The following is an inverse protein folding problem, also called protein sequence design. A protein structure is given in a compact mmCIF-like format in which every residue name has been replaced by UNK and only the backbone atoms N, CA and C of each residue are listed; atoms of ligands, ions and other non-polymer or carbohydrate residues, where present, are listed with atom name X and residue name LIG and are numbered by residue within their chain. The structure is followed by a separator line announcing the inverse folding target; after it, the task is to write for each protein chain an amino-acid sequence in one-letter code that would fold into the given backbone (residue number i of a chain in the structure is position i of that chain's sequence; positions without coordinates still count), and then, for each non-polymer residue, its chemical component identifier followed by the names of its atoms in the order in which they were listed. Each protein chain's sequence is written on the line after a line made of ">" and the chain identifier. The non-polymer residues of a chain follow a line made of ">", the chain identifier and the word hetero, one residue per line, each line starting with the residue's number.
data_IF_405874877773
#
_entry.id   IF_405874877773
#
_cell.length_a   1.000
_cell.length_b   1.000
_cell.length_c   1.000
_cell.angle_alpha   90.00
_cell.angle_beta   90.00
_cell.angle_gamma   90.00
#
_symmetry.space_group_name_H-M   'P 1'
#
loop_
_entity.id
_entity.type
_entity.pdbx_description
1 polymer ?
#
# COMPACT_ATOMS: atom_id res chain seq x y z
N UNK A 1 15.88 -15.86 -12.14
CA UNK A 1 16.16 -15.55 -13.60
C UNK A 1 17.93 -15.25 -12.97
N UNK A 2 18.95 -14.85 -13.89
CA UNK A 2 20.23 -13.85 -13.66
C UNK A 2 19.80 -12.16 -13.87
N UNK A 3 19.80 -11.49 -13.02
CA UNK A 3 19.16 -9.64 -12.90
C UNK A 3 19.24 -9.46 -14.75
N UNK A 4 20.37 -9.74 -15.44
CA UNK A 4 20.60 -9.10 -16.69
C UNK A 4 19.76 -9.51 -18.20
N UNK A 5 19.42 -10.97 -17.71
CA UNK A 5 18.51 -11.22 -18.79
C UNK A 5 16.76 -11.16 -18.09
N UNK A 6 16.74 -10.97 -16.95
CA UNK A 6 15.55 -10.74 -15.91
C UNK A 6 14.79 -9.17 -16.86
N UNK A 7 13.57 -9.00 -16.62
CA UNK A 7 13.20 -7.50 -16.92
C UNK A 7 12.18 -7.15 -15.65
N UNK A 8 12.20 -8.08 -14.66
CA UNK A 8 11.66 -7.52 -13.64
C UNK A 8 12.30 -8.33 -12.13
N UNK A 9 13.40 -7.65 -11.77
CA UNK A 9 14.44 -8.69 -11.32
C UNK A 9 14.40 -8.69 -10.19
N UNK A 10 13.51 -8.08 -9.13
CA UNK A 10 12.86 -8.66 -7.70
C UNK A 10 11.26 -8.94 -7.58
N UNK A 11 10.78 -9.15 -8.97
CA UNK A 11 9.41 -9.88 -9.24
C UNK A 11 8.57 -8.86 -8.55
N UNK A 12 8.63 -7.86 -8.23
CA UNK A 12 7.19 -6.52 -7.68
C UNK A 12 6.28 -5.85 -8.74
N UNK A 13 6.07 -6.94 -10.22
CA UNK A 13 5.09 -6.62 -11.01
C UNK A 13 5.63 -4.83 -12.13
N UNK A 14 6.81 -4.24 -11.47
CA UNK A 14 7.39 -2.74 -12.06
C UNK A 14 8.37 -3.67 -13.41
N UNK A 15 9.04 -2.89 -14.39
CA UNK A 15 9.95 -3.30 -14.73
C UNK A 15 11.42 -2.50 -14.54
N UNK A 16 12.51 -3.40 -14.79
CA UNK A 16 13.17 -2.71 -14.64
C UNK A 16 13.86 -1.90 -15.20
N UNK A 17 13.35 -1.57 -16.68
CA UNK A 17 13.60 -0.54 -17.33
C UNK A 17 12.33 0.73 -16.80
N UNK A 18 11.32 0.43 -16.33
CA UNK A 18 10.51 1.51 -15.55
C UNK A 18 11.41 2.29 -14.33
N UNK A 19 11.95 1.42 -13.32
CA UNK A 19 12.36 1.56 -12.15
C UNK A 19 13.61 2.54 -12.73
N UNK A 20 14.51 1.34 -13.14
CA UNK A 20 16.07 1.96 -13.37
C UNK A 20 15.87 3.18 -14.62
N UNK A 21 14.86 4.21 -15.23
CA UNK A 21 14.92 4.89 -15.75
C UNK A 21 13.77 6.45 -15.83
N UNK A 22 13.05 5.79 -14.61
CA UNK A 22 12.22 7.14 -13.57
C UNK A 22 12.94 7.55 -12.95
N UNK A 23 13.64 9.05 -13.11
CA UNK A 23 14.64 9.44 -12.54
C UNK A 23 13.30 11.05 -11.82
N UNK A 24 12.55 10.88 -12.46
CA UNK A 24 11.30 11.95 -11.48
C UNK A 24 10.45 11.54 -10.70
N UNK A 25 10.19 9.83 -10.43
CA UNK A 25 9.54 9.31 -9.52
C UNK A 25 8.22 9.70 -10.16
N UNK A 26 7.34 9.19 -11.50
CA UNK A 26 5.99 9.47 -11.96
C UNK A 26 5.39 8.46 -11.73
N UNK A 27 6.46 7.38 -11.90
CA UNK A 27 5.87 5.88 -12.42
C UNK A 27 6.18 5.73 -13.96
N UNK A 28 6.83 6.75 -14.52
CA UNK A 28 6.88 6.58 -16.16
C UNK A 28 8.21 6.56 -16.62
N UNK A 29 8.92 5.39 -16.87
CA UNK A 29 10.29 6.03 -17.88
C UNK A 29 10.78 6.77 -18.11
N UNK A 30 11.76 7.76 -18.23
CA UNK A 30 12.01 9.12 -19.16
C UNK A 30 12.88 8.67 -19.86
N UNK A 31 13.50 7.53 -19.91
CA UNK A 31 13.77 7.04 -21.65
C UNK A 31 13.44 5.43 -21.95
N UNK A 32 13.53 5.67 -23.08
CA UNK A 32 12.42 4.69 -23.90
C UNK A 32 13.14 3.95 -25.49
N UNK A 33 12.83 2.57 -25.43
CA UNK A 33 13.89 2.12 -26.47
C UNK A 33 13.28 2.53 -27.65
N UNK A 34 14.48 3.05 -29.05
CA UNK A 34 13.91 3.38 -29.92
C UNK A 34 13.72 2.00 -31.01
N UNK A 35 14.45 1.41 -30.86
CA UNK A 35 14.99 -0.23 -31.37
C UNK A 35 16.12 -0.03 -32.85
N UNK A 36 16.88 1.71 -32.23
CA UNK A 36 18.09 1.64 -32.91
C UNK A 36 19.39 1.80 -32.44
N UNK A 37 20.61 1.60 -32.76
CA UNK A 37 21.48 1.25 -32.31
C UNK A 37 23.36 1.47 -33.33
N UNK A 38 23.11 2.84 -33.22
CA UNK A 38 23.91 4.00 -34.23
C UNK A 38 25.15 3.50 -33.95
N UNK A 39 26.04 3.21 -33.56
CA UNK A 39 27.15 3.10 -33.36
C UNK A 39 27.87 1.70 -33.21
N UNK A 40 26.92 0.63 -32.94
CA UNK A 40 26.69 -0.83 -33.27
C UNK A 40 27.27 -1.52 -32.14
N UNK A 41 27.45 -0.84 -30.83
CA UNK A 41 27.86 -0.99 -29.60
C UNK A 41 27.01 -1.73 -28.67
N UNK A 42 25.55 -2.03 -29.38
CA UNK A 42 24.47 -3.26 -28.68
C UNK A 42 23.76 -2.36 -27.28
N UNK A 43 23.67 -1.55 -26.87
CA UNK A 43 23.05 0.02 -26.08
C UNK A 43 22.32 0.36 -27.52
N UNK A 44 20.65 0.72 -27.20
CA UNK A 44 19.86 1.18 -28.00
C UNK A 44 20.09 2.70 -27.77
N UNK A 45 20.19 3.84 -29.03
CA UNK A 45 19.68 5.29 -28.84
C UNK A 45 19.07 5.83 -27.85
N UNK A 46 18.50 5.28 -27.62
CA UNK A 46 17.17 5.84 -26.89
C UNK A 46 17.66 5.93 -25.02
N UNK A 47 18.85 5.32 -24.90
CA UNK A 47 19.40 4.92 -23.84
C UNK A 47 21.02 5.79 -23.31
N UNK A 48 20.97 6.41 -24.78
CA UNK A 48 22.49 6.64 -24.25
C UNK A 48 22.31 8.43 -24.33
N UNK A 49 21.81 8.68 -24.07
CA UNK A 49 21.84 9.99 -23.27
C UNK A 49 22.04 10.97 -24.95
N UNK A 50 23.07 12.65 -25.18
CA UNK A 50 22.65 13.36 -25.82
C UNK A 50 24.07 12.77 -27.02
N UNK A 51 24.66 11.70 -26.38
CA UNK A 51 25.62 11.41 -27.33
C UNK A 51 26.29 9.83 -27.94
N UNK A 52 24.92 9.53 -28.98
CA UNK A 52 24.83 7.89 -29.08
C UNK A 52 25.85 7.29 -29.88
N UNK A 53 27.60 7.44 -29.22
CA UNK A 53 28.83 7.44 -29.61
C UNK A 53 29.76 7.62 -28.75
N UNK A 54 29.71 7.48 -27.53
CA UNK A 54 30.14 7.48 -26.23
C UNK A 54 30.21 6.01 -25.54
N UNK A 55 29.81 5.17 -26.11
CA UNK A 55 29.98 4.03 -25.91
C UNK A 55 29.47 3.41 -24.99
N UNK A 56 30.03 3.41 -23.10
CA UNK A 56 29.23 2.93 -22.32
C UNK A 56 28.48 3.91 -21.33
N UNK A 57 28.45 4.75 -22.10
CA UNK A 57 28.05 5.99 -21.23
C UNK A 57 26.36 5.89 -21.17
N UNK A 58 25.76 4.98 -20.22
CA UNK A 58 24.22 4.95 -19.97
C UNK A 58 23.65 6.38 -19.71
N UNK A 59 23.43 6.89 -20.58
CA UNK A 59 22.10 8.49 -20.68
C UNK A 59 22.56 9.58 -19.89
N UNK A 60 23.88 10.10 -19.90
CA UNK A 60 24.05 10.92 -19.43
C UNK A 60 23.47 11.29 -17.80
N UNK A 61 23.09 10.36 -17.24
CA UNK A 61 22.74 10.07 -16.00
C UNK A 61 23.40 9.38 -14.90
N UNK A 62 23.45 8.16 -15.42
CA UNK A 62 24.23 6.92 -14.53
C UNK A 62 25.86 7.04 -15.01
N UNK A 63 26.66 8.19 -14.59
CA UNK A 63 27.92 7.98 -14.65
C UNK A 63 28.45 7.14 -12.85
N UNK A 64 27.88 7.20 -12.44
CA UNK A 64 28.03 6.11 -10.62
C UNK A 64 26.72 5.88 -10.67
N UNK A 65 26.40 4.03 -11.20
CA UNK A 65 25.41 3.65 -10.62
C UNK A 65 25.42 3.44 -9.67
N UNK A 66 26.15 3.65 -8.42
CA UNK A 66 25.65 2.98 -6.98
C UNK A 66 25.08 4.87 -6.09
N UNK A 67 24.99 5.58 -7.04
CA UNK A 67 24.17 6.90 -7.05
C UNK A 67 23.22 7.68 -7.51
N UNK A 68 23.37 6.79 -8.70
CA UNK A 68 22.86 7.78 -9.67
C UNK A 68 21.54 7.03 -10.44
N UNK A 69 21.74 5.39 -10.40
CA UNK A 69 19.98 4.72 -10.13
C UNK A 69 18.91 5.47 -9.28
N UNK A 70 18.01 5.10 -9.54
CA UNK A 70 16.90 5.53 -8.92
C UNK A 70 17.04 4.39 -7.67
N UNK A 71 16.51 5.11 -6.10
CA UNK A 71 16.48 4.64 -4.48
C UNK A 71 15.71 5.30 -4.19
N UNK A 72 14.38 5.27 -3.93
CA UNK A 72 13.31 6.09 -3.03
C UNK A 72 13.54 6.39 -1.93
N UNK A 73 13.81 5.24 -1.43
CA UNK A 73 14.04 5.11 0.11
C UNK A 73 15.36 5.36 0.79
N UNK A 74 16.61 5.04 -0.42
CA UNK A 74 18.07 6.18 0.03
C UNK A 74 18.52 4.23 0.74
N UNK A 75 18.11 3.60 1.02
CA UNK A 75 18.13 2.29 1.94
C UNK A 75 18.51 0.83 0.83
N UNK A 76 19.23 0.20 1.55
CA UNK A 76 19.60 -1.15 0.90
C UNK A 76 20.26 -1.32 -0.33
N UNK A 77 18.85 -1.39 -1.44
CA UNK A 77 19.55 -1.84 -2.54
C UNK A 77 18.40 -0.42 -3.94
N UNK A 78 18.63 -0.41 -5.15
CA UNK A 78 18.16 0.37 -5.70
C UNK A 78 16.45 -0.08 -6.32
N UNK A 79 15.83 0.62 -6.73
CA UNK A 79 14.06 0.45 -7.43
C UNK A 79 14.12 -0.81 -7.34
N UNK A 80 14.81 -1.21 -8.86
CA UNK A 80 15.00 -2.63 -9.58
C UNK A 80 15.24 -3.55 -8.92
N UNK A 81 15.70 -3.56 -8.06
CA UNK A 81 16.27 -5.11 -6.65
C UNK A 81 15.87 -4.70 -5.57
N UNK A 82 14.85 -3.45 -5.12
CA UNK A 82 14.11 -3.53 -3.93
C UNK A 82 12.70 -4.31 -4.47
N UNK A 83 11.75 -4.46 -3.65
CA UNK A 83 10.71 -5.04 -3.40
C UNK A 83 9.58 -4.05 -2.91
N UNK A 84 10.22 -3.13 -2.03
CA UNK A 84 9.60 -2.01 -1.26
C UNK A 84 10.02 -0.64 -1.70
N UNK A 85 10.16 -0.40 -2.87
CA UNK A 85 11.02 0.79 -3.22
C UNK A 85 10.97 2.21 -2.29
N UNK A 86 9.76 2.35 -2.03
CA UNK A 86 9.93 3.03 -0.97
C UNK A 86 10.27 3.24 0.76
N UNK A 87 10.07 1.92 0.87
CA UNK A 87 10.57 1.43 2.35
C UNK A 87 9.35 1.63 3.51
N UNK A 88 7.97 1.82 2.81
CA UNK A 88 6.99 2.33 3.85
C UNK A 88 7.00 1.00 4.71
N UNK A 89 7.11 -0.02 4.19
CA UNK A 89 6.44 -1.39 4.76
C UNK A 89 5.58 -1.87 3.98
N UNK A 90 5.11 -1.93 3.14
CA UNK A 90 4.30 -2.40 1.78
C UNK A 90 5.19 -2.65 0.51
N UNK A 91 5.02 -3.93 0.19
CA UNK A 91 5.74 -4.37 -0.89
C UNK A 91 5.33 -3.84 -2.30
N UNK A 92 5.84 -3.32 -2.95
CA UNK A 92 5.38 -2.64 -3.83
C UNK A 92 4.30 -4.06 -4.84
N UNK A 93 4.62 -5.30 -5.15
CA UNK A 93 3.10 -5.74 -5.52
C UNK A 93 1.52 -5.69 -4.43
N UNK A 94 2.01 -4.95 -3.66
CA UNK A 94 0.87 -5.01 -2.67
C UNK A 94 0.21 -3.91 -2.65
N UNK A 95 0.90 -2.83 -3.05
CA UNK A 95 0.26 -1.29 -3.61
C UNK A 95 0.00 -0.90 -5.23
N UNK A 96 -0.58 -2.33 -5.95
CA UNK A 96 -1.28 -2.58 -6.87
C UNK A 96 -3.20 -2.54 -6.64
N UNK A 97 -3.47 -1.49 -5.79
CA UNK A 97 -4.67 -1.05 -5.05
C UNK A 97 -5.90 -1.49 -6.24
N UNK A 98 -6.10 -1.30 -7.47
CA UNK A 98 -6.82 -1.25 -8.20
C UNK A 98 -6.60 -3.12 -8.29
N UNK A 99 -5.73 -3.62 -8.32
CA UNK A 99 -5.39 -5.16 -8.68
C UNK A 99 -5.30 -5.33 -10.07
N UNK A 100 -5.23 -4.50 -11.06
CA UNK A 100 -4.83 -4.45 -12.57
C UNK A 100 -3.53 -5.35 -12.94
N UNK A 101 -2.34 -5.24 -12.17
CA UNK A 101 -1.39 -5.81 -11.94
C UNK A 101 -0.37 -4.69 -12.50
N UNK A 102 -0.31 -4.12 -12.66
CA UNK A 102 0.38 -2.11 -12.76
C UNK A 102 0.32 -1.10 -11.64
N UNK A 103 1.02 -1.67 -11.05
CA UNK A 103 0.97 -0.51 -9.35
C UNK A 103 1.62 0.95 -10.15
N UNK A 104 1.96 1.02 -11.12
CA UNK A 104 2.79 2.41 -11.75
C UNK A 104 1.42 3.29 -11.99
N UNK A 105 0.39 2.69 -11.81
CA UNK A 105 -0.76 3.83 -11.81
C UNK A 105 -1.69 3.93 -11.01
N UNK A 106 -1.01 3.49 -9.67
CA UNK A 106 -2.13 3.74 -8.67
C UNK A 106 -1.38 4.88 -7.92
N UNK A 107 -2.09 5.89 -7.49
CA UNK A 107 -1.46 7.28 -6.36
C UNK A 107 -2.72 7.24 -5.52
N UNK A 108 -3.01 7.03 -4.73
CA UNK A 108 -4.14 6.87 -3.47
C UNK A 108 -4.17 7.98 -2.85
N UNK A 109 -3.55 9.20 -2.59
CA UNK A 109 -3.87 10.73 -2.13
C UNK A 109 -4.04 11.51 -3.43
N UNK A 110 -4.06 11.00 -4.86
CA UNK A 110 -3.83 11.77 -5.75
C UNK A 110 -2.94 13.00 -5.51
N UNK A 111 -1.79 12.86 -4.83
CA UNK A 111 -0.42 13.93 -4.74
C UNK A 111 0.20 14.03 -6.59
N UNK A 112 0.37 12.77 -7.28
CA UNK A 112 0.76 12.44 -8.59
C UNK A 112 2.07 11.74 -8.69
N UNK A 113 2.42 11.41 -7.04
CA UNK A 113 3.36 10.09 -7.21
C UNK A 113 2.46 8.70 -7.01
N UNK A 114 3.11 7.92 -8.00
CA UNK A 114 2.28 6.80 -7.13
C UNK A 114 2.91 5.77 -5.97
N UNK A 115 2.02 5.27 -5.47
CA UNK A 115 1.68 4.67 -4.15
C UNK A 115 3.44 3.88 -4.33
N UNK A 116 3.41 2.93 -4.83
CA UNK A 116 4.92 2.17 -4.99
C UNK A 116 6.24 3.04 -4.58
N UNK A 117 6.12 4.08 -4.82
CA UNK A 117 7.24 5.33 -4.66
C UNK A 117 6.93 6.66 -3.92
N UNK A 118 5.83 6.21 -3.12
CA UNK A 118 5.75 6.82 -1.99
C UNK A 118 5.13 6.93 -0.77
N UNK A 119 6.14 7.13 0.19
CA UNK A 119 5.89 6.26 1.51
C UNK A 119 4.84 7.22 2.19
N UNK A 120 3.83 7.57 1.75
CA UNK A 120 2.70 8.47 2.63
C UNK A 120 1.24 8.39 1.63
N UNK A 121 1.20 7.09 1.43
CA UNK A 121 0.03 7.02 0.72
C UNK A 121 -1.44 7.01 1.41
N UNK A 122 -1.69 8.21 2.02
CA UNK A 122 -2.76 8.89 2.80
C UNK A 122 -2.89 9.14 4.10
N UNK A 123 -4.11 8.90 4.51
CA UNK A 123 -4.84 8.52 6.12
C UNK A 123 -4.40 7.30 6.45
N UNK A 124 -3.41 7.19 7.83
CA UNK A 124 -3.51 5.92 8.44
C UNK A 124 -4.10 6.11 10.01
N UNK A 125 -5.13 5.89 10.21
CA UNK A 125 -6.23 6.16 11.41
C UNK A 125 -5.31 5.81 12.61
N UNK A 126 -4.81 4.48 12.60
CA UNK A 126 -4.07 3.98 13.66
C UNK A 126 -2.69 4.15 13.77
N UNK A 127 -1.77 4.30 13.00
CA UNK A 127 -0.65 4.77 12.88
C UNK A 127 0.23 3.53 12.77
N UNK A 128 -0.64 2.13 12.39
CA UNK A 128 0.13 0.76 12.42
C UNK A 128 0.97 0.84 11.22
N UNK A 129 1.47 1.49 9.97
CA UNK A 129 1.72 1.48 8.49
C UNK A 129 1.03 0.83 7.40
N UNK A 130 -0.62 0.39 7.82
CA UNK A 130 -0.76 -0.12 6.74
C UNK A 130 -2.15 1.48 6.30
N UNK A 131 -1.79 1.63 5.00
CA UNK A 131 -2.70 3.51 4.91
C UNK A 131 -4.85 2.19 4.86
N UNK A 132 -5.11 3.45 5.50
CA UNK A 132 -6.89 3.39 5.50
C UNK A 132 -7.05 2.44 3.99
N UNK A 133 -7.00 2.65 3.11
CA UNK A 133 -7.68 2.79 1.77
C UNK A 133 -7.41 1.03 1.51
N UNK A 134 -6.16 0.45 2.14
CA UNK A 134 -6.16 -0.82 2.13
C UNK A 134 -6.04 -1.84 3.11
N UNK A 135 -6.26 -0.57 4.23
CA UNK A 135 -6.25 -1.31 5.44
C UNK A 135 -8.19 -2.19 5.92
N UNK A 136 -8.08 -3.61 6.63
CA UNK A 136 -9.52 -3.62 6.32
C UNK A 136 -10.55 -3.83 8.24
N UNK A 137 -9.21 -2.63 8.95
CA UNK A 137 -9.88 -2.52 10.17
C UNK A 137 -9.03 -1.43 10.79
N UNK A 138 -9.79 -0.08 9.85
CA UNK A 138 -8.87 1.36 10.05
C UNK A 138 -8.62 1.78 11.64
N UNK A 139 -9.13 1.31 12.25
CA UNK A 139 -8.74 1.75 13.60
C UNK A 139 -8.26 0.89 14.83
N UNK A 140 -8.31 -0.35 14.15
CA UNK A 140 -7.48 -1.78 14.66
C UNK A 140 -8.36 -1.99 15.81
N UNK A 141 -9.21 -2.05 15.84
CA UNK A 141 -10.45 -2.23 17.13
C UNK A 141 -10.62 -3.92 17.38
N UNK A 142 -10.44 -4.54 16.12
CA UNK A 142 -10.45 -5.67 15.75
C UNK A 142 -11.95 -5.79 15.09
N UNK A 143 -12.46 -5.18 14.49
CA UNK A 143 -13.47 -4.85 14.01
C UNK A 143 -13.90 -4.78 12.58
N UNK A 144 -13.82 -5.56 11.73
CA UNK A 144 -13.66 -4.90 10.26
C UNK A 144 -14.38 -3.96 9.32
N UNK A 145 -13.89 -2.86 8.55
CA UNK A 145 -14.69 -1.37 8.41
C UNK A 145 -16.17 -1.82 7.32
N UNK A 146 -16.03 -3.26 6.54
CA UNK A 146 -17.17 -3.59 6.31
C UNK A 146 -18.30 -4.12 7.29
N UNK A 147 -17.79 -4.56 8.80
CA UNK A 147 -18.76 -4.99 9.57
C UNK A 147 -19.48 -3.66 10.25
N UNK A 148 -18.41 -2.62 10.25
CA UNK A 148 -19.28 -1.36 11.12
C UNK A 148 -19.80 -0.04 10.10
N UNK A 149 -19.21 -0.59 8.54
CA UNK A 149 -20.07 0.21 7.32
C UNK A 149 -21.31 -1.13 6.92
N UNK A 150 -21.94 -0.95 7.32
CA UNK A 150 -23.02 -2.37 6.74
C UNK A 150 -23.56 -2.10 5.44
N UNK A 151 -22.99 -1.28 4.11
CA UNK A 151 -23.06 -1.08 2.99
C UNK A 151 -24.30 -0.27 3.01
N UNK A 152 -24.70 1.05 3.57
CA UNK A 152 -26.41 1.34 3.53
C UNK A 152 -26.43 1.95 2.26
N UNK A 153 -25.60 2.38 1.30
CA UNK A 153 -25.29 2.89 -0.13
C UNK A 153 -25.95 1.97 -1.06
N UNK A 154 -24.85 0.96 -0.70
CA UNK A 154 -24.75 -0.05 -1.87
C UNK A 154 -24.02 -0.37 -3.02
N UNK A 155 -22.70 0.25 -2.16
CA UNK A 155 -21.62 -0.19 -3.23
C UNK A 155 -20.76 -0.88 -2.50
N UNK A 156 -20.88 -1.50 -1.61
CA UNK A 156 -19.29 -2.34 -0.99
C UNK A 156 -18.28 -1.70 -0.36
N UNK A 157 -18.27 -0.23 -0.31
CA UNK A 157 -17.00 0.72 -0.07
C UNK A 157 -17.42 1.38 1.39
N UNK A 158 -16.60 0.76 2.47
CA UNK A 158 -16.63 1.64 3.69
C UNK A 158 -16.20 2.96 3.57
N UNK A 159 -15.74 3.51 2.73
CA UNK A 159 -14.97 5.00 2.36
C UNK A 159 -16.44 5.71 2.23
N UNK A 160 -17.24 5.20 1.62
CA UNK A 160 -18.58 6.07 0.96
C UNK A 160 -19.94 6.13 1.70
N UNK A 161 -20.22 7.41 2.15
CA UNK A 161 -21.86 7.49 2.81
C UNK A 161 -21.56 6.46 4.48
N UNK A 162 -20.40 6.82 4.86
CA UNK A 162 -19.70 5.73 5.89
C UNK A 162 -20.77 5.81 7.18
N UNK A 163 -20.99 4.78 8.25
CA UNK A 163 -21.97 4.98 9.25
C UNK A 163 -21.51 5.75 10.27
N UNK A 164 -21.98 6.76 10.79
CA UNK A 164 -21.87 7.79 12.37
C UNK A 164 -22.62 8.01 13.01
N UNK A 165 -22.21 6.53 13.96
CA UNK A 165 -23.74 6.08 14.67
C UNK A 165 -23.63 7.28 16.17
N UNK A 166 -23.16 7.85 17.05
CA UNK A 166 -22.88 9.18 17.57
C UNK A 166 -23.58 10.19 16.80
N UNK A 167 -22.70 10.69 15.39
CA UNK A 167 -23.42 11.83 15.06
C UNK A 167 -21.95 12.93 15.25
N UNK A 168 -21.00 12.80 16.14
CA UNK A 168 -19.55 13.34 16.08
C UNK A 168 -19.17 13.63 14.99
N UNK A 169 -19.04 13.08 14.18
CA UNK A 169 -18.15 13.60 12.31
C UNK A 169 -17.15 12.27 12.28
N UNK A 170 -16.58 11.19 13.00
CA UNK A 170 -16.11 10.83 13.09
C UNK A 170 -16.90 9.17 12.64
N UNK A 171 -16.18 8.87 11.27
CA UNK A 171 -17.00 7.47 10.80
C UNK A 171 -17.02 5.94 12.07
N UNK A 172 -18.02 5.28 12.74
CA UNK A 172 -17.70 4.28 13.04
C UNK A 172 -16.31 3.20 12.44
N UNK A 173 -15.97 3.05 11.68
CA UNK A 173 -14.75 2.27 11.00
C UNK A 173 -13.64 2.98 11.52
N UNK A 174 -13.68 4.57 12.26
CA UNK A 174 -12.21 5.34 12.15
C UNK A 174 -12.59 5.19 13.72
N UNK A 175 -13.46 5.29 14.12
CA UNK A 175 -14.00 5.74 16.08
C UNK A 175 -13.79 4.24 16.66
N UNK A 176 -12.71 3.98 17.65
CA UNK A 176 -12.50 3.05 18.43
C UNK A 176 -14.07 3.18 19.59
N UNK A 177 -14.70 4.14 19.57
CA UNK A 177 -15.72 4.20 21.02
C UNK A 177 -16.91 4.98 19.96
N UNK A 178 -17.11 4.08 19.15
CA UNK A 178 -19.08 5.00 18.66
C UNK A 178 -19.77 5.06 18.45
N UNK A 179 -20.10 4.75 19.30
CA UNK A 179 -21.08 5.19 20.70
C UNK A 179 -21.03 6.36 21.68
N UNK A 180 -19.62 7.15 21.66
CA UNK A 180 -19.00 7.92 22.57
C UNK A 180 -19.68 7.65 24.05
N UNK A 181 -19.55 6.34 24.52
CA UNK A 181 -19.93 5.85 26.01
C UNK A 181 -18.99 5.82 27.43
N UNK A 182 -17.81 5.89 26.21
CA UNK A 182 -16.61 5.91 26.99
C UNK A 182 -15.86 3.53 27.35
N UNK A 183 -16.63 3.00 26.45
CA UNK A 183 -16.09 1.77 26.39
C UNK A 183 -15.60 1.66 25.18
N UNK A 184 -14.28 1.03 24.78
CA UNK A 184 -14.22 1.04 23.45
C UNK A 184 -15.15 -0.21 23.01
N UNK A 185 -15.13 0.05 21.56
CA UNK A 185 -15.72 -1.22 20.73
C UNK A 185 -15.34 -2.32 20.74
N UNK A 186 -13.95 -2.48 20.43
CA UNK A 186 -13.27 -4.05 21.06
C UNK A 186 -13.85 -4.57 21.91
N UNK A 187 -14.04 -3.64 23.27
CA UNK A 187 -14.38 -4.50 24.53
C UNK A 187 -15.70 -4.79 24.31
N UNK A 188 -16.51 -4.46 23.82
CA UNK A 188 -18.30 -4.17 23.65
C UNK A 188 -18.50 -5.17 22.74
N UNK A 189 -18.00 -5.03 21.75
CA UNK A 189 -17.81 -6.42 20.69
C UNK A 189 -17.49 -7.98 21.10
N UNK A 190 -17.05 -8.12 22.56
CA UNK A 190 -16.77 -9.46 23.05
C UNK A 190 -17.22 -9.61 24.51
N UNK A 191 -17.62 -10.81 24.61
CA UNK A 191 -17.92 -11.34 25.83
C UNK A 191 -17.12 -11.03 26.88
N UNK A 192 -17.57 -10.74 28.10
CA UNK A 192 -16.40 -10.38 29.07
C UNK A 192 -15.68 -11.92 29.60
N UNK A 193 -16.17 -13.02 29.39
CA UNK A 193 -15.10 -14.05 29.61
C UNK A 193 -14.66 -14.43 28.44
N UNK A 194 -14.72 -14.17 27.11
CA UNK A 194 -14.25 -14.32 25.87
C UNK A 194 -13.35 -13.44 25.57
N UNK A 195 -12.93 -12.38 26.19
CA UNK A 195 -12.11 -11.53 25.69
C UNK A 195 -10.69 -11.79 25.66
N UNK A 196 -10.25 -11.34 24.44
CA UNK A 196 -9.12 -11.34 23.78
C UNK A 196 -8.61 -10.08 23.41
N UNK A 197 -7.59 -9.44 24.18
CA UNK A 197 -6.44 -7.99 23.75
C UNK A 197 -5.95 -8.63 22.76
N UNK A 198 -5.94 -6.96 22.04
CA UNK A 198 -4.69 -6.81 20.85
C UNK A 198 -3.47 -7.35 20.88
N UNK A 199 -2.62 -7.87 20.03
CA UNK A 199 -1.12 -8.28 20.17
C UNK A 199 -0.42 -6.94 19.79
N UNK A 200 -0.73 -6.00 18.91
CA UNK A 200 0.32 -5.21 18.16
C UNK A 200 0.95 -5.95 17.40
N UNK A 201 0.57 -6.85 16.81
CA UNK A 201 1.50 -7.23 15.46
C UNK A 201 0.02 -7.78 14.49
N UNK A 202 0.91 -7.32 13.29
CA UNK A 202 -0.17 -7.87 11.78
C UNK A 202 1.62 -8.55 11.45
N UNK A 203 1.02 -9.90 10.91
CA UNK A 203 2.20 -10.25 10.55
C UNK A 203 1.78 -10.82 8.47
N UNK A 204 0.84 -9.91 7.88
CA UNK A 204 0.83 -9.96 6.70
C UNK A 204 0.32 -8.57 6.32
N UNK A 205 0.50 -7.29 6.58
CA UNK A 205 0.18 -6.47 6.68
C UNK A 205 -0.94 -6.27 6.29
N UNK A 206 -2.07 -6.80 6.55
CA UNK A 206 -3.82 -6.10 6.34
C UNK A 206 -4.15 -5.54 7.10
N UNK A 207 -3.91 -4.80 8.15
CA UNK A 207 -3.98 -3.65 8.98
C UNK A 207 -4.93 -4.36 10.50
N UNK A 208 -5.39 -5.44 10.02
CA UNK A 208 -5.64 -7.01 10.85
C UNK A 208 -4.95 -7.09 11.97
N UNK A 209 -5.24 -6.90 13.22
CA UNK A 209 -4.36 -7.80 14.49
C UNK A 209 -4.37 -9.36 14.73
N UNK A 210 -3.16 -9.59 14.65
CA UNK A 210 -2.95 -11.13 14.78
C UNK A 210 -4.01 -12.02 15.69
N UNK A 211 -4.07 -11.37 16.56
CA UNK A 211 -5.49 -12.16 17.65
C UNK A 211 -6.58 -12.32 17.37
N UNK A 212 -7.21 -11.22 15.95
CA UNK A 212 -8.63 -11.68 15.19
C UNK A 212 -8.47 -12.18 14.13
N UNK A 213 -7.32 -12.55 13.12
CA UNK A 213 -7.41 -12.99 11.99
C UNK A 213 -8.18 -14.41 11.95
N UNK A 214 -7.90 -15.56 13.28
CA UNK A 214 -8.62 -16.78 12.90
C UNK A 214 -7.96 -17.86 11.84
N UNK A 215 -8.61 -18.10 10.79
CA UNK A 215 -8.08 -18.65 9.87
C UNK A 215 -8.31 -17.97 8.22
N UNK A 216 -8.13 -16.86 8.61
CA UNK A 216 -8.22 -15.68 7.35
C UNK A 216 -8.58 -14.50 7.95
N UNK A 217 -9.33 -13.55 7.46
CA UNK A 217 -9.60 -12.31 8.00
C UNK A 217 -10.63 -12.10 8.76
N UNK A 218 -11.13 -12.89 9.16
CA UNK A 218 -12.13 -12.40 10.18
C UNK A 218 -13.05 -11.76 10.76
N UNK A 219 -11.37 -10.90 11.24
CA UNK A 219 -12.23 -9.89 12.48
C UNK A 219 -12.87 -10.46 13.67
N UNK A 220 -13.36 -10.02 14.58
CA UNK A 220 -14.45 -9.70 15.33
C UNK A 220 -15.38 -9.84 14.91
N UNK A 221 -16.25 -10.80 15.85
CA UNK A 221 -17.74 -10.78 15.51
C UNK A 221 -19.13 -10.29 16.83
N UNK A 222 -19.17 -8.96 16.52
CA UNK A 222 -19.45 -8.07 17.54
C UNK A 222 -20.61 -8.86 18.27
N UNK A 223 -20.81 -8.63 19.53
CA UNK A 223 -22.08 -9.32 20.52
C UNK A 223 -22.98 -8.57 20.76
N UNK A 224 -24.36 -9.02 20.69
CA UNK A 224 -25.52 -8.71 21.43
C UNK A 224 -26.12 -9.32 22.17
N UNK A 225 -25.97 -8.49 23.40
CA UNK A 225 -26.39 -9.52 24.92
C UNK A 225 -27.86 -9.79 24.70
N UNK A 226 -28.96 -8.82 24.78
CA UNK A 226 -29.86 -8.70 25.00
C UNK A 226 -30.43 -9.35 23.41
N UNK A 227 -30.24 -9.27 22.21
CA UNK A 227 -30.58 -9.98 20.84
C UNK A 227 -31.80 -9.32 20.60
N UNK A 228 -32.10 -7.90 20.94
CA UNK A 228 -33.33 -7.15 20.36
C UNK A 228 -33.00 -5.97 19.25
N UNK A 229 -32.00 -5.59 19.39
CA UNK A 229 -31.78 -3.83 18.96
C UNK A 229 -29.86 -4.43 18.14
N UNK A 230 -29.63 -3.70 18.08
CA UNK A 230 -28.11 -3.36 17.67
C UNK A 230 -27.38 -4.00 18.64
N UNK A 231 -26.21 -4.22 17.95
CA UNK A 231 -24.73 -4.91 18.91
C UNK A 231 -24.13 -3.87 19.44
N UNK A 232 -23.70 -4.66 20.63
CA UNK A 232 -23.63 -3.96 21.97
C UNK A 232 -22.43 -2.63 22.01
N UNK A 233 -22.02 -2.59 20.36
CA UNK A 233 -21.15 -1.33 20.87
C UNK A 233 -21.51 0.03 19.59
N UNK A 234 -22.70 -0.37 19.25
CA UNK A 234 -23.55 0.72 18.84
C UNK A 234 -24.84 1.26 19.51
#
# INVERSE_FOLDING_TARGET
>A
EVDYLDADTDNDLVADNNEGNDFNFDGIPDQTFTGTDTDGDGLDDGYEGSDVNDGFDVNDEIDDPANDLPDTDGTEDVNYRDIDDDGDGIDTPDEDIDQDGDPTNDDTDEDGTPDYLDPDNGPDTDDDGVPDVVDIDDDNDGILDTVEDPNLDGDDDPLTDPLDSDGDGKPDHLDIDSDDDGIPDNVEAQTTAGYIPPTGLDDDNDGLDNAYEGSGDEGLTPVNTDGTDEVDYL
#
